data_IF_215957024779
#
_entry.id   IF_215957024779
#
_cell.length_a   1.000
_cell.length_b   1.000
_cell.length_c   1.000
_cell.angle_alpha   90.00
_cell.angle_beta   90.00
_cell.angle_gamma   90.00
#
_symmetry.space_group_name_H-M   'P 1'
#
loop_
_entity.id
_entity.type
_entity.pdbx_description
1 polymer ?
#
# COMPACT_ATOMS: atom_id res chain seq x y z
N UNK A 1 -7.19 15.43 -0.18
CA UNK A 1 -6.37 14.50 0.88
C UNK A 1 -7.80 13.16 1.40
N UNK A 2 -7.82 12.46 0.75
CA UNK A 2 -9.34 11.78 1.32
C UNK A 2 -9.38 11.34 2.89
N UNK A 3 -9.99 11.20 3.44
CA UNK A 3 -10.34 11.16 5.26
C UNK A 3 -11.56 10.46 5.31
N UNK A 4 -11.50 9.57 6.59
CA UNK A 4 -12.22 8.81 7.10
C UNK A 4 -12.68 8.46 8.54
N UNK A 5 -13.83 8.55 9.25
CA UNK A 5 -13.75 8.09 10.69
C UNK A 5 -12.99 7.15 10.60
N UNK A 6 -12.38 7.19 12.23
CA UNK A 6 -11.94 6.34 12.58
C UNK A 6 -13.02 5.35 13.53
N UNK A 7 -12.02 4.01 13.98
CA UNK A 7 -13.11 2.64 14.77
C UNK A 7 -13.73 1.33 13.60
N UNK A 8 -14.66 1.06 14.35
CA UNK A 8 -15.33 0.15 13.55
C UNK A 8 -16.55 0.79 12.80
N UNK A 9 -16.55 -0.53 11.91
CA UNK A 9 -17.37 0.43 10.41
C UNK A 9 -18.45 -0.85 10.28
N UNK A 10 -19.85 -0.71 9.89
CA UNK A 10 -20.75 -1.52 9.98
C UNK A 10 -20.26 -2.78 8.72
N UNK A 11 -19.68 -2.42 7.91
CA UNK A 11 -19.37 -3.45 6.81
C UNK A 11 -18.08 -4.30 7.64
N UNK A 12 -17.84 -4.11 8.91
CA UNK A 12 -16.58 -5.01 9.08
C UNK A 12 -16.38 -6.17 9.54
N UNK A 13 -15.73 -7.45 8.54
CA UNK A 13 -16.55 -8.69 9.07
C UNK A 13 -15.60 -8.90 10.32
N UNK A 14 -15.95 -10.16 10.65
CA UNK A 14 -15.69 -10.98 11.55
C UNK A 14 -13.96 -10.78 12.38
N UNK A 15 -13.17 -10.75 11.48
CA UNK A 15 -11.81 -10.54 11.79
C UNK A 15 -11.47 -9.24 12.16
N UNK A 16 -12.06 -8.03 12.04
CA UNK A 16 -11.92 -6.79 12.35
C UNK A 16 -11.29 -6.90 13.75
N UNK A 17 -11.25 -7.91 14.76
CA UNK A 17 -10.89 -7.44 16.48
C UNK A 17 -9.09 -8.52 15.99
N UNK A 18 -9.18 -8.84 15.11
CA UNK A 18 -7.83 -9.53 14.72
C UNK A 18 -7.00 -8.88 13.43
N UNK A 19 -7.53 -8.01 13.28
CA UNK A 19 -6.61 -7.63 12.19
C UNK A 19 -6.68 -6.13 11.43
N UNK A 20 -7.60 -5.43 12.48
CA UNK A 20 -8.35 -3.91 11.49
C UNK A 20 -7.38 -3.17 12.75
N UNK A 21 -6.95 -3.60 13.85
CA UNK A 21 -6.34 -2.22 14.32
C UNK A 21 -5.83 -0.79 14.01
N UNK A 22 -4.49 -1.65 13.20
CA UNK A 22 -4.22 -0.26 12.57
C UNK A 22 -5.13 0.71 11.49
N UNK A 23 -5.70 0.13 10.88
CA UNK A 23 -6.84 0.16 9.54
C UNK A 23 -7.76 1.75 10.49
N UNK A 24 -8.49 1.00 12.03
CA UNK A 24 -9.43 1.72 12.32
C UNK A 24 -8.93 2.94 13.39
N UNK A 25 -7.48 2.81 13.53
CA UNK A 25 -6.35 3.90 13.78
C UNK A 25 -6.25 5.12 12.97
N UNK A 26 -6.22 4.89 11.80
CA UNK A 26 -6.18 5.34 10.35
C UNK A 26 -7.38 6.59 10.28
N UNK A 27 -7.32 7.80 10.13
CA UNK A 27 -8.18 8.88 9.36
C UNK A 27 -7.85 9.77 7.97
N UNK A 28 -6.68 9.58 8.01
CA UNK A 28 -6.32 10.10 6.39
C UNK A 28 -5.17 8.83 6.08
N UNK A 29 -4.18 9.13 4.61
CA UNK A 29 -3.15 8.80 4.30
C UNK A 29 -2.43 9.63 5.17
N UNK A 30 -1.12 9.40 5.72
CA UNK A 30 -0.08 9.74 6.28
C UNK A 30 0.81 10.97 4.95
N UNK A 31 1.77 11.90 5.13
CA UNK A 31 2.25 12.61 4.35
C UNK A 31 3.39 11.55 3.56
N UNK A 32 3.77 11.92 2.39
CA UNK A 32 4.77 11.02 1.51
C UNK A 32 6.03 10.67 2.08
N UNK A 33 6.74 9.37 2.39
CA UNK A 33 7.88 9.57 2.79
C UNK A 33 8.77 9.97 2.41
N UNK A 34 9.97 10.71 2.37
CA UNK A 34 11.22 10.66 1.19
C UNK A 34 11.36 9.04 0.79
N UNK A 35 12.31 9.53 -0.57
CA UNK A 35 12.89 8.64 -1.26
C UNK A 35 13.63 7.48 -0.65
N UNK A 36 13.96 6.07 -0.04
CA UNK A 36 14.60 6.00 0.78
C UNK A 36 15.89 5.89 -0.10
N UNK A 37 17.23 5.99 0.15
CA UNK A 37 18.51 5.57 -0.01
C UNK A 37 18.11 4.38 -1.00
N UNK A 38 19.70 4.01 -1.76
CA UNK A 38 20.06 2.98 -2.33
C UNK A 38 19.64 2.03 -1.83
N UNK A 39 19.17 1.00 -2.86
CA UNK A 39 18.97 -0.50 -2.29
C UNK A 39 20.56 -2.08 -1.72
N UNK A 40 20.34 -1.82 -1.01
CA UNK A 40 21.60 -3.14 -1.15
C UNK A 40 20.78 -3.98 -1.69
N UNK A 41 22.89 -4.57 -2.78
CA UNK A 41 22.57 -5.10 -3.66
C UNK A 41 21.59 -6.35 -3.71
N UNK A 42 21.63 -6.74 -2.51
CA UNK A 42 20.75 -8.36 -2.31
C UNK A 42 19.67 -7.56 -3.11
N UNK A 43 18.87 -6.70 -2.67
CA UNK A 43 17.73 -6.21 -2.76
C UNK A 43 17.78 -5.91 -4.19
N UNK A 44 18.29 -4.97 -4.89
CA UNK A 44 18.22 -4.65 -5.73
C UNK A 44 18.15 -5.92 -7.08
N UNK A 45 18.89 -7.23 -6.92
CA UNK A 45 18.41 -8.53 -7.32
C UNK A 45 17.31 -9.03 -7.52
N UNK A 46 16.31 -9.03 -6.39
CA UNK A 46 14.98 -8.97 -6.15
C UNK A 46 14.11 -7.81 -7.22
N UNK A 47 14.80 -6.45 -7.29
CA UNK A 47 14.06 -6.29 -8.21
C UNK A 47 14.20 -6.11 -9.42
N UNK A 48 15.28 -6.64 -9.75
CA UNK A 48 15.91 -7.24 -11.58
C UNK A 48 14.52 -7.67 -11.88
N UNK A 49 14.86 -8.77 -11.07
CA UNK A 49 14.34 -10.41 -11.34
C UNK A 49 12.42 -9.85 -11.15
N UNK A 50 12.33 -8.78 -10.71
CA UNK A 50 9.93 -8.85 -10.60
C UNK A 50 9.86 -7.58 -11.45
N UNK A 51 11.09 -6.84 -12.35
CA UNK A 51 10.76 -5.56 -13.03
C UNK A 51 10.20 -6.21 -14.13
N UNK A 52 10.13 -7.58 -14.99
CA UNK A 52 9.38 -7.88 -16.29
C UNK A 52 7.77 -8.27 -15.36
N UNK A 53 7.42 -8.21 -14.51
CA UNK A 53 6.42 -9.06 -14.37
C UNK A 53 5.57 -7.35 -14.03
N UNK A 54 6.25 -6.65 -13.16
CA UNK A 54 5.74 -4.99 -12.80
C UNK A 54 5.71 -4.68 -14.46
N UNK A 55 6.69 -4.21 -15.08
CA UNK A 55 6.03 -3.74 -16.28
C UNK A 55 5.08 -4.53 -17.12
N UNK A 56 4.84 -5.69 -16.85
CA UNK A 56 3.79 -5.85 -17.59
C UNK A 56 2.30 -5.98 -17.24
N UNK A 57 1.98 -5.53 -15.73
CA UNK A 57 1.45 -5.31 -15.11
C UNK A 57 1.21 -3.43 -15.24
N UNK A 58 2.08 -2.84 -15.15
CA UNK A 58 2.35 -1.77 -15.49
C UNK A 58 1.41 -0.51 -17.03
N UNK A 59 1.85 -1.43 -18.31
CA UNK A 59 0.83 -1.73 -19.51
C UNK A 59 -0.15 -1.32 -19.04
N UNK A 60 -1.25 -2.48 -18.53
CA UNK A 60 -2.53 -2.55 -18.11
C UNK A 60 -3.06 -1.68 -16.97
N UNK A 61 -2.11 -0.58 -16.37
CA UNK A 61 -3.08 -0.15 -15.30
C UNK A 61 -4.35 0.96 -15.45
N UNK A 62 -4.96 1.14 -14.20
CA UNK A 62 -6.01 2.03 -14.77
C UNK A 62 -5.43 3.53 -15.14
N UNK A 63 -5.88 3.82 -15.58
CA UNK A 63 -6.02 5.24 -16.30
C UNK A 63 -6.68 6.30 -16.10
N UNK A 64 -6.78 6.89 -14.93
CA UNK A 64 -7.24 8.37 -14.38
C UNK A 64 -7.58 8.88 -15.71
N UNK A 65 -8.87 9.47 -16.24
CA UNK A 65 -9.32 10.64 -17.17
C UNK A 65 -9.19 11.79 -16.92
#
# INVERSE_FOLDING_TARGET
>A
MLKWPSGEKDFDGPWWPHWYTNAHNSTCFGPSKDMPGRLDLKYEKIVEDCLPAYRSLFKNRLKLE
#
